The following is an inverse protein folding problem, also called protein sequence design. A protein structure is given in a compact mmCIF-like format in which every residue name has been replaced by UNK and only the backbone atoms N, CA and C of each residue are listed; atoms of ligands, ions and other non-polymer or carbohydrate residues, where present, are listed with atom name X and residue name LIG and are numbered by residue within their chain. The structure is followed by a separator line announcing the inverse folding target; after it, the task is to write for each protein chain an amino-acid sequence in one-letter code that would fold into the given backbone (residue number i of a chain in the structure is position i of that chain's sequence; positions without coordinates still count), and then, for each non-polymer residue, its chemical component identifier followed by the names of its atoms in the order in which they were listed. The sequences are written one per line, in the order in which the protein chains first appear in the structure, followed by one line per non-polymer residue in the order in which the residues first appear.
data_IF_697421896977
#
_entry.id   IF_697421896977
#
_cell.length_a   1.000
_cell.length_b   1.000
_cell.length_c   1.000
_cell.angle_alpha   90.00
_cell.angle_beta   90.00
_cell.angle_gamma   90.00
#
_symmetry.space_group_name_H-M   'P 1'
#
loop_
_entity.id
_entity.type
_entity.pdbx_description
1 polymer ?
#
# COMPACT_ATOMS: atom_id res chain seq x y z
N UNK A 1 26.41 1.47 -36.24
CA UNK A 1 26.16 2.80 -37.20
C UNK A 1 27.03 2.66 -38.37
N UNK A 2 26.39 4.07 -39.16
CA UNK A 2 26.67 4.72 -40.14
C UNK A 2 27.26 6.30 -39.57
N UNK A 3 28.42 6.22 -40.72
CA UNK A 3 29.33 7.21 -40.55
C UNK A 3 29.43 8.04 -41.99
N UNK A 4 29.07 9.45 -42.10
CA UNK A 4 29.92 10.06 -43.38
C UNK A 4 30.40 11.02 -43.56
N UNK A 5 31.06 11.26 -44.32
CA UNK A 5 32.38 12.35 -44.14
C UNK A 5 32.53 12.80 -45.37
N UNK A 6 32.80 14.26 -45.49
CA UNK A 6 32.92 14.97 -46.75
C UNK A 6 33.88 16.04 -46.61
N UNK A 7 35.06 16.78 -47.32
CA UNK A 7 35.14 18.05 -46.97
C UNK A 7 34.73 18.94 -47.63
N UNK A 8 34.46 20.42 -47.55
CA UNK A 8 34.54 21.54 -47.60
C UNK A 8 35.54 22.82 -47.59
N UNK A 9 35.38 23.16 -49.26
CA UNK A 9 36.19 24.38 -48.66
C UNK A 9 35.52 25.44 -48.91
N UNK A 10 35.55 26.69 -47.71
CA UNK A 10 34.98 27.96 -47.74
C UNK A 10 35.77 29.21 -48.19
N UNK A 11 35.40 29.78 -48.99
CA UNK A 11 36.33 31.63 -49.31
C UNK A 11 34.86 32.54 -48.98
N UNK A 12 34.91 33.37 -48.44
CA UNK A 12 34.07 34.16 -48.01
C UNK A 12 32.59 33.80 -48.10
N UNK A 13 31.32 34.03 -48.56
CA UNK A 13 30.30 33.10 -48.85
C UNK A 13 30.15 32.40 -49.63
N UNK A 14 30.97 31.84 -50.25
CA UNK A 14 31.42 30.70 -51.26
C UNK A 14 31.41 29.32 -50.67
N UNK A 15 30.91 28.25 -50.62
CA UNK A 15 31.16 26.99 -50.01
C UNK A 15 30.81 25.77 -51.36
N UNK A 16 32.49 24.99 -51.31
CA UNK A 16 32.15 24.25 -52.28
C UNK A 16 32.48 22.55 -51.45
N UNK A 17 31.45 21.63 -51.05
CA UNK A 17 31.76 20.63 -50.62
C UNK A 17 32.13 19.64 -51.71
N UNK A 18 32.94 18.65 -51.07
CA UNK A 18 32.40 17.34 -52.07
C UNK A 18 31.80 16.19 -51.73
N UNK A 19 31.93 15.35 -52.42
CA UNK A 19 31.38 14.13 -52.15
C UNK A 19 31.33 13.33 -50.64
N UNK A 20 30.08 13.07 -50.45
CA UNK A 20 30.35 12.15 -49.47
C UNK A 20 30.71 10.66 -49.47
N UNK A 21 31.56 10.39 -48.35
CA UNK A 21 32.36 9.00 -48.49
C UNK A 21 31.49 8.52 -47.03
N UNK A 22 30.73 6.86 -46.89
CA UNK A 22 29.85 6.69 -46.12
C UNK A 22 30.84 5.63 -45.97
N UNK A 23 30.50 4.80 -44.64
CA UNK A 23 31.50 3.75 -43.47
C UNK A 23 30.25 2.94 -43.02
N UNK A 24 30.18 1.96 -42.38
CA UNK A 24 29.20 1.56 -41.55
C UNK A 24 29.63 -0.06 -40.64
N UNK A 25 29.86 0.46 -39.30
CA UNK A 25 30.49 -0.36 -38.30
C UNK A 25 28.98 -1.13 -38.00
N UNK A 26 29.23 -2.44 -38.06
CA UNK A 26 28.15 -3.01 -37.77
C UNK A 26 28.42 -3.85 -36.02
N UNK A 27 27.36 -4.16 -35.33
CA UNK A 27 27.16 -4.39 -33.90
C UNK A 27 27.99 -5.71 -33.70
N UNK A 28 28.95 -5.80 -32.62
CA UNK A 28 29.42 -7.35 -32.18
C UNK A 28 28.17 -7.49 -31.49
N UNK A 29 28.85 -9.13 -31.49
CA UNK A 29 27.88 -9.93 -30.51
C UNK A 29 26.34 -10.25 -31.21
N UNK A 30 25.87 -11.77 -30.54
CA UNK A 30 24.78 -12.22 -31.51
C UNK A 30 23.57 -11.56 -31.03
N UNK A 31 22.11 -10.98 -32.40
CA UNK A 31 21.26 -10.35 -31.77
C UNK A 31 19.81 -10.79 -30.82
N UNK A 32 19.74 -10.00 -29.83
CA UNK A 32 18.96 -10.42 -28.88
C UNK A 32 19.54 -10.69 -28.01
N UNK A 33 21.36 -10.95 -27.62
CA UNK A 33 21.83 -11.26 -26.46
C UNK A 33 22.11 -9.67 -25.59
N UNK A 34 22.13 -8.64 -26.18
CA UNK A 34 21.66 -7.32 -25.47
C UNK A 34 21.01 -7.11 -24.18
N UNK A 35 21.48 -6.61 -23.26
CA UNK A 35 21.14 -6.37 -22.03
C UNK A 35 19.91 -5.60 -22.15
N UNK A 36 18.84 -5.25 -21.60
CA UNK A 36 17.16 -4.17 -21.73
C UNK A 36 17.17 -4.13 -20.83
N UNK A 37 16.20 -3.06 -20.61
CA UNK A 37 15.62 -2.26 -19.55
C UNK A 37 16.78 -1.82 -18.67
N UNK A 38 17.70 -1.48 -19.21
CA UNK A 38 18.49 -0.62 -18.33
C UNK A 38 17.99 0.73 -17.89
N UNK A 39 17.83 0.84 -16.46
CA UNK A 39 17.37 1.96 -16.01
C UNK A 39 18.58 2.19 -14.78
N UNK A 40 18.85 3.31 -14.33
CA UNK A 40 19.47 3.83 -13.41
C UNK A 40 19.46 4.84 -12.27
N UNK A 41 19.70 5.15 -11.27
CA UNK A 41 19.12 5.70 -9.89
C UNK A 41 20.41 6.40 -9.35
N UNK A 42 20.93 7.24 -9.38
CA UNK A 42 21.40 8.40 -8.52
C UNK A 42 21.20 8.59 -6.92
N UNK A 43 21.75 8.06 -6.45
CA UNK A 43 21.29 7.30 -4.95
C UNK A 43 22.12 8.90 -4.03
N UNK A 44 21.29 9.82 -3.65
CA UNK A 44 21.60 10.95 -2.50
C UNK A 44 23.20 11.65 -2.99
N UNK A 45 23.12 11.77 -4.48
CA UNK A 45 24.45 12.60 -4.65
C UNK A 45 25.74 11.70 -4.55
N UNK A 46 25.51 10.34 -4.10
CA UNK A 46 26.94 9.35 -3.38
C UNK A 46 27.47 8.66 -4.56
N UNK A 47 26.01 7.63 -4.84
CA UNK A 47 26.55 6.37 -5.94
C UNK A 47 24.96 6.29 -6.78
N UNK A 48 25.55 5.46 -7.56
CA UNK A 48 25.15 5.25 -8.76
C UNK A 48 24.40 4.10 -8.39
N UNK A 49 22.66 3.41 -8.90
CA UNK A 49 22.57 2.12 -8.97
C UNK A 49 21.95 1.74 -10.36
N UNK A 50 22.92 0.82 -11.13
CA UNK A 50 22.10 0.24 -12.39
C UNK A 50 21.73 -0.88 -12.51
N UNK A 51 20.25 -0.74 -13.09
CA UNK A 51 19.87 -2.25 -12.91
C UNK A 51 19.19 -2.23 -14.54
N UNK A 52 19.22 -4.41 -15.08
CA UNK A 52 19.47 -4.34 -15.83
C UNK A 52 18.83 -5.69 -16.28
N UNK A 53 18.13 -6.34 -17.10
CA UNK A 53 17.46 -7.61 -17.76
C UNK A 53 18.10 -8.66 -18.96
N UNK A 54 18.68 -9.33 -18.52
CA UNK A 54 19.23 -10.36 -19.87
C UNK A 54 18.34 -10.01 -21.27
N UNK A 55 19.19 -10.02 -21.68
CA UNK A 55 18.91 -10.16 -23.69
C UNK A 55 17.80 -11.43 -24.19
N UNK A 56 17.09 -11.50 -24.51
CA UNK A 56 16.25 -12.67 -24.72
C UNK A 56 16.94 -14.22 -25.48
N UNK A 57 17.75 -13.84 -26.36
CA UNK A 57 18.98 -14.87 -26.60
C UNK A 57 20.02 -15.24 -25.85
N UNK A 58 20.42 -14.88 -24.66
CA UNK A 58 21.33 -14.72 -23.77
C UNK A 58 21.27 -16.39 -23.14
N UNK A 59 22.58 -16.65 -22.67
CA UNK A 59 22.46 -18.06 -22.09
C UNK A 59 22.53 -18.00 -20.84
N UNK A 60 21.66 -19.00 -19.96
CA UNK A 60 21.57 -19.11 -18.88
C UNK A 60 23.18 -19.11 -17.85
N UNK A 61 23.57 -18.11 -17.56
CA UNK A 61 24.67 -17.77 -16.69
C UNK A 61 26.02 -16.76 -17.90
N UNK A 62 25.26 -16.73 -18.28
CA UNK A 62 25.79 -14.74 -19.11
C UNK A 62 26.39 -13.95 -17.86
N UNK A 63 27.55 -13.50 -17.96
CA UNK A 63 27.90 -12.69 -17.25
C UNK A 63 27.96 -11.23 -17.67
N UNK A 64 27.42 -10.05 -17.78
CA UNK A 64 27.21 -8.41 -17.77
C UNK A 64 28.01 -7.94 -16.99
N UNK A 65 29.81 -7.42 -17.76
CA UNK A 65 30.30 -6.53 -16.86
C UNK A 65 29.37 -5.32 -17.53
N UNK A 66 29.17 -3.82 -16.57
CA UNK A 66 29.17 -2.47 -16.88
C UNK A 66 30.29 -1.67 -16.80
N UNK A 67 30.64 -0.79 -17.80
CA UNK A 67 31.52 0.43 -17.90
C UNK A 67 31.20 1.25 -17.66
N UNK A 68 31.57 2.59 -17.05
CA UNK A 68 30.62 3.76 -16.76
C UNK A 68 32.15 4.79 -17.31
N UNK A 69 31.67 6.26 -17.92
CA UNK A 69 32.47 7.17 -17.73
C UNK A 69 32.04 8.88 -18.12
N UNK A 70 32.60 9.57 -18.08
CA UNK A 70 32.13 10.92 -17.81
C UNK A 70 32.78 12.02 -17.85
N UNK A 71 32.51 13.19 -18.44
CA UNK A 71 34.04 14.45 -19.02
C UNK A 71 34.47 14.56 -17.64
N UNK A 72 35.80 14.85 -17.05
CA UNK A 72 36.46 15.06 -16.08
C UNK A 72 37.18 13.42 -15.61
N UNK A 73 36.47 12.46 -15.87
CA UNK A 73 37.35 11.03 -15.36
C UNK A 73 38.27 10.79 -16.69
N UNK A 74 39.77 10.22 -15.76
CA UNK A 74 40.71 10.06 -16.88
C UNK A 74 40.66 8.66 -17.35
N UNK A 75 39.36 7.76 -17.48
CA UNK A 75 39.61 6.61 -18.09
C UNK A 75 38.05 5.89 -17.92
N UNK A 76 37.64 5.41 -19.18
CA UNK A 76 36.52 4.60 -18.34
C UNK A 76 36.79 3.72 -17.08
N UNK A 77 35.92 3.82 -16.25
CA UNK A 77 35.87 2.52 -15.36
C UNK A 77 35.38 0.89 -14.88
N UNK A 78 35.32 0.26 -14.77
CA UNK A 78 34.88 -0.93 -14.34
C UNK A 78 33.55 -0.76 -13.20
N UNK A 79 32.57 -1.17 -12.85
CA UNK A 79 32.07 -1.26 -12.00
C UNK A 79 31.95 -2.75 -11.29
N UNK A 80 32.81 -2.99 -10.31
CA UNK A 80 32.72 -3.97 -9.53
C UNK A 80 32.12 -4.10 -8.13
N UNK A 81 31.12 -3.54 -7.94
CA UNK A 81 30.09 -4.06 -6.55
C UNK A 81 28.84 -4.28 -7.57
N UNK A 82 28.66 -6.06 -7.57
CA UNK A 82 27.32 -6.27 -8.52
C UNK A 82 26.56 -7.05 -7.96
N UNK A 83 25.56 -7.42 -8.33
CA UNK A 83 24.55 -8.25 -7.67
C UNK A 83 24.01 -8.62 -8.76
N UNK A 84 23.38 -9.67 -8.33
CA UNK A 84 22.55 -10.64 -9.22
C UNK A 84 21.05 -11.25 -8.70
N UNK A 85 19.74 -10.81 -8.54
CA UNK A 85 18.30 -11.20 -7.80
C UNK A 85 17.66 -11.65 -8.53
N UNK A 86 16.95 -12.85 -8.89
CA UNK A 86 15.85 -12.97 -9.46
C UNK A 86 15.90 -13.12 -10.91
N UNK A 87 17.25 -12.91 -11.52
CA UNK A 87 17.81 -12.61 -13.31
C UNK A 87 17.89 -10.97 -12.98
N UNK A 88 17.66 -10.49 -12.19
CA UNK A 88 18.08 -8.62 -12.48
C UNK A 88 19.07 -8.23 -12.26
N UNK A 89 20.14 -7.95 -13.02
CA UNK A 89 21.49 -7.58 -12.69
C UNK A 89 21.82 -6.36 -12.03
N UNK A 90 22.06 -5.93 -11.40
CA UNK A 90 22.78 -4.59 -10.62
C UNK A 90 24.20 -4.09 -10.59
N UNK A 91 24.39 -3.19 -10.80
CA UNK A 91 25.79 -2.53 -10.29
C UNK A 91 25.75 -1.33 -9.84
N UNK A 92 26.43 -1.23 -8.61
CA UNK A 92 26.75 -0.24 -7.76
C UNK A 92 27.91 0.47 -7.97
N UNK A 93 28.64 1.90 -8.21
CA UNK A 93 29.67 2.58 -8.58
C UNK A 93 29.11 4.36 -7.51
N UNK A 94 30.23 4.05 -6.79
CA UNK A 94 30.48 5.61 -6.53
C UNK A 94 30.71 7.04 -7.54
N UNK A 95 30.11 7.41 -7.17
CA UNK A 95 29.40 9.22 -8.03
C UNK A 95 29.26 10.00 -7.45
N UNK A 96 30.66 10.93 -7.25
CA UNK A 96 30.55 12.40 -5.98
C UNK A 96 31.11 13.01 -7.09
N UNK A 97 30.71 14.20 -7.53
CA UNK A 97 30.79 15.50 -7.90
C UNK A 97 31.21 16.90 -7.15
N UNK A 98 32.15 17.22 -7.34
CA UNK A 98 32.55 18.78 -6.37
C UNK A 98 31.20 19.08 -6.54
N UNK A 99 31.21 20.00 -5.31
CA UNK A 99 29.71 20.68 -4.75
C UNK A 99 30.02 22.04 -5.43
N UNK A 100 30.77 22.83 -6.15
CA UNK A 100 30.81 24.02 -6.48
C UNK A 100 30.46 23.90 -8.23
N UNK A 101 30.31 22.74 -8.86
CA UNK A 101 30.14 22.87 -10.44
C UNK A 101 28.30 22.40 -10.40
N UNK A 102 27.69 23.48 -10.62
CA UNK A 102 26.34 23.40 -11.29
C UNK A 102 25.48 23.40 -12.21
N UNK A 103 26.90 22.52 -13.16
CA UNK A 103 26.49 21.85 -14.38
C UNK A 103 27.66 20.04 -13.94
N UNK A 104 26.44 18.96 -14.16
CA UNK A 104 27.11 17.77 -14.09
C UNK A 104 26.86 16.87 -15.71
N UNK A 105 28.36 16.63 -15.67
CA UNK A 105 28.54 15.48 -17.36
C UNK A 105 27.45 14.70 -16.99
N UNK A 106 27.06 14.53 -18.37
CA UNK A 106 26.57 12.86 -19.17
C UNK A 106 27.20 11.70 -18.66
N UNK A 107 26.52 11.07 -17.92
CA UNK A 107 27.04 9.58 -17.44
C UNK A 107 27.26 8.63 -19.11
N UNK A 108 28.10 7.96 -19.64
CA UNK A 108 28.44 7.03 -20.56
C UNK A 108 28.20 5.81 -19.99
N UNK A 109 27.56 4.76 -20.56
CA UNK A 109 27.69 3.39 -19.65
C UNK A 109 27.56 2.65 -21.29
N UNK A 110 28.46 1.35 -20.88
CA UNK A 110 28.87 0.44 -21.98
C UNK A 110 28.32 -1.12 -20.93
N UNK A 111 27.78 -1.95 -21.14
CA UNK A 111 27.21 -3.04 -21.25
C UNK A 111 27.85 -4.18 -22.00
N UNK A 112 28.66 -4.84 -21.74
CA UNK A 112 29.14 -5.86 -22.68
C UNK A 112 29.97 -7.12 -21.89
N UNK A 113 30.08 -8.39 -22.21
CA UNK A 113 30.42 -9.08 -21.96
C UNK A 113 32.41 -9.45 -22.01
N UNK A 114 32.85 -10.69 -21.23
CA UNK A 114 34.15 -10.54 -21.55
C UNK A 114 34.61 -11.57 -23.11
N UNK A 115 33.69 -12.43 -23.48
CA UNK A 115 33.77 -13.00 -24.55
C UNK A 115 33.44 -12.57 -26.03
N UNK A 116 32.61 -11.44 -26.03
CA UNK A 116 32.28 -11.22 -27.34
C UNK A 116 31.00 -11.54 -27.90
N UNK A 117 30.35 -12.48 -27.66
CA UNK A 117 28.95 -13.17 -28.17
C UNK A 117 27.86 -11.78 -27.75
N UNK A 118 28.51 -11.88 -26.23
CA UNK A 118 26.94 -10.97 -25.82
C UNK A 118 26.95 -9.33 -26.93
N UNK A 119 25.80 -9.23 -27.36
CA UNK A 119 25.64 -7.94 -27.85
C UNK A 119 25.77 -6.70 -27.21
N UNK A 120 27.07 -5.77 -27.51
CA UNK A 120 27.46 -4.39 -26.01
C UNK A 120 26.12 -3.53 -26.19
N UNK A 121 25.93 -2.91 -24.96
CA UNK A 121 24.62 -1.93 -24.81
C UNK A 121 25.67 -0.72 -24.46
N UNK A 122 25.08 0.49 -25.24
CA UNK A 122 25.93 1.97 -24.64
C UNK A 122 24.40 2.90 -24.58
N UNK A 123 24.59 3.20 -23.59
CA UNK A 123 23.41 4.39 -23.21
C UNK A 123 24.45 5.70 -22.39
N UNK A 124 23.84 6.71 -22.82
CA UNK A 124 24.05 7.88 -22.04
C UNK A 124 22.91 8.61 -21.52
N UNK A 125 23.43 8.84 -19.96
CA UNK A 125 21.99 9.06 -19.19
C UNK A 125 22.26 10.57 -18.55
N UNK A 126 21.44 11.53 -18.64
CA UNK A 126 21.84 12.79 -17.80
C UNK A 126 21.47 12.45 -16.18
N UNK A 127 22.71 12.76 -15.66
CA UNK A 127 22.11 12.40 -14.22
C UNK A 127 21.80 13.53 -13.20
N UNK A 128 21.15 14.31 -13.42
CA UNK A 128 20.18 15.20 -12.87
C UNK A 128 18.56 14.75 -13.37
N UNK A 129 18.37 13.92 -13.95
CA UNK A 129 17.01 13.37 -14.12
C UNK A 129 16.81 12.04 -13.32
N UNK A 130 18.11 11.53 -13.04
CA UNK A 130 18.26 10.50 -12.15
C UNK A 130 18.18 10.53 -10.29
N UNK A 131 18.18 11.67 -9.73
CA UNK A 131 18.39 11.94 -8.72
C UNK A 131 17.72 11.21 -7.43
N UNK A 132 17.70 10.76 -7.08
CA UNK A 132 16.61 10.19 -5.82
C UNK A 132 17.29 10.65 -4.67
N UNK A 133 16.61 11.50 -3.61
CA UNK A 133 17.37 11.73 -2.36
C UNK A 133 17.18 10.82 -1.39
N UNK A 134 17.97 10.30 -0.42
CA UNK A 134 17.72 9.39 0.80
C UNK A 134 16.79 10.16 1.70
N UNK A 135 16.13 9.19 2.35
CA UNK A 135 15.00 8.91 3.19
C UNK A 135 15.43 9.85 4.58
N UNK A 136 14.33 10.57 4.58
CA UNK A 136 14.57 11.87 5.99
C UNK A 136 14.32 10.41 6.89
N UNK A 137 15.38 11.45 8.23
CA UNK A 137 15.12 10.72 9.63
C UNK A 137 14.09 11.48 10.29
N UNK A 138 13.15 11.21 10.37
CA UNK A 138 12.35 11.88 11.58
C UNK A 138 13.10 12.36 13.15
N UNK A 139 13.29 13.36 13.49
CA UNK A 139 14.09 13.74 14.47
C UNK A 139 13.51 14.30 15.55
N UNK A 140 12.62 14.73 16.02
CA UNK A 140 11.60 15.70 16.33
C UNK A 140 10.04 15.25 15.85
N UNK A 141 9.32 14.91 17.12
CA UNK A 141 7.90 14.84 16.85
C UNK A 141 7.15 15.96 18.26
N UNK A 142 7.22 16.98 18.33
CA UNK A 142 6.44 17.41 19.55
C UNK A 142 4.87 17.83 19.72
N UNK A 143 4.26 18.61 20.62
CA UNK A 143 2.77 19.25 21.04
C UNK A 143 3.48 20.38 21.76
N UNK A 144 3.01 21.70 21.35
CA UNK A 144 3.11 22.72 21.70
C UNK A 144 1.83 23.53 21.87
N UNK A 145 0.86 23.36 22.90
CA UNK A 145 -0.28 23.44 22.92
C UNK A 145 -1.04 23.16 21.76
N UNK A 146 -1.75 23.79 21.32
CA UNK A 146 -2.94 23.30 20.28
C UNK A 146 -1.75 23.28 18.53
N UNK A 147 -0.46 22.89 18.97
CA UNK A 147 0.37 22.83 17.80
C UNK A 147 1.36 21.96 17.69
N UNK A 148 1.30 20.68 16.91
CA UNK A 148 2.19 20.09 16.49
C UNK A 148 3.45 20.03 15.78
N UNK A 149 4.62 20.24 16.19
CA UNK A 149 5.87 20.58 14.96
C UNK A 149 6.53 19.47 14.98
N UNK A 150 7.13 19.03 13.80
CA UNK A 150 7.89 18.12 13.41
C UNK A 150 9.15 18.43 12.72
N UNK A 151 10.03 17.68 12.97
CA UNK A 151 11.37 18.19 12.31
C UNK A 151 12.16 16.40 11.83
N UNK A 152 13.08 17.14 10.73
CA UNK A 152 13.64 15.70 10.35
C UNK A 152 15.02 16.35 9.44
N UNK A 153 15.66 15.34 9.96
CA UNK A 153 17.16 15.40 9.54
C UNK A 153 17.53 15.96 8.10
N UNK A 154 18.52 17.27 8.14
CA UNK A 154 18.83 17.65 7.06
C UNK A 154 19.89 16.45 6.27
N UNK A 155 19.29 17.46 5.35
CA UNK A 155 21.26 16.36 4.08
C UNK A 155 22.25 17.21 4.38
N UNK A 156 23.00 16.25 4.21
CA UNK A 156 24.75 17.08 3.95
C UNK A 156 25.01 16.86 2.58
N UNK A 157 24.34 16.24 1.70
CA UNK A 157 24.98 16.21 0.24
C UNK A 157 24.82 17.03 -0.38
N UNK A 158 22.95 17.20 -0.73
CA UNK A 158 22.40 18.34 -1.42
C UNK A 158 22.37 19.96 -0.43
N UNK A 159 22.31 20.93 -1.39
CA UNK A 159 22.32 21.81 -0.71
C UNK A 159 20.76 22.56 -0.20
N UNK A 160 20.91 23.10 0.75
CA UNK A 160 19.18 23.18 1.24
C UNK A 160 18.39 23.78 0.49
N UNK A 161 18.93 24.19 -0.27
CA UNK A 161 17.49 25.14 -1.53
C UNK A 161 17.00 24.64 -2.28
N UNK A 162 17.97 22.88 -2.73
CA UNK A 162 17.63 22.10 -3.95
C UNK A 162 17.02 20.64 -3.31
N UNK A 163 16.35 20.73 -1.89
CA UNK A 163 15.22 19.62 -1.48
C UNK A 163 14.40 20.46 -1.19
N UNK A 164 12.96 19.61 -1.42
CA UNK A 164 11.70 20.44 -0.79
C UNK A 164 10.81 18.65 0.05
N UNK A 165 10.34 18.98 0.46
CA UNK A 165 9.66 17.84 1.37
C UNK A 165 8.41 17.69 1.16
N UNK A 166 7.36 16.46 1.43
CA UNK A 166 6.07 16.39 1.31
C UNK A 166 6.33 15.35 2.72
N UNK A 167 5.24 15.77 3.81
CA UNK A 167 4.86 15.75 4.93
C UNK A 167 3.60 14.87 4.42
N UNK A 168 3.27 13.48 4.52
CA UNK A 168 2.17 13.14 4.45
C UNK A 168 1.22 12.72 5.90
N UNK A 169 0.43 12.64 6.53
CA UNK A 169 -0.48 12.68 8.01
C UNK A 169 -1.87 12.28 8.40
N UNK A 170 -2.22 11.52 9.18
CA UNK A 170 -3.53 10.88 9.23
C UNK A 170 -3.90 11.12 10.88
N UNK A 171 -5.14 11.00 11.44
CA UNK A 171 -5.40 10.62 12.24
C UNK A 171 -6.45 9.59 12.91
N UNK A 172 -5.74 8.49 13.88
CA UNK A 172 -6.12 7.04 13.81
C UNK A 172 -5.92 6.53 12.82
N UNK A 173 -6.38 4.66 12.73
CA UNK A 173 -6.31 3.70 11.64
C UNK A 173 -7.26 3.92 10.69
N UNK A 174 -8.04 4.87 10.85
CA UNK A 174 -9.28 5.32 9.12
C UNK A 174 -9.34 6.29 9.48
N UNK A 175 -8.58 7.41 9.35
CA UNK A 175 -8.96 9.12 9.54
C UNK A 175 -8.51 9.01 8.27
N UNK A 176 -8.83 10.46 7.82
CA UNK A 176 -8.26 11.33 7.01
C UNK A 176 -7.16 11.74 6.78
N UNK A 177 -6.18 10.97 5.56
CA UNK A 177 -4.92 11.51 5.29
C UNK A 177 -5.00 13.00 4.51
N UNK A 178 -3.79 13.53 5.11
CA UNK A 178 -3.50 15.22 4.49
C UNK A 178 -1.73 15.18 4.47
N UNK A 179 -1.65 16.17 2.89
CA UNK A 179 -0.47 16.28 2.64
C UNK A 179 -0.26 17.59 2.61
N UNK A 180 1.17 17.97 2.98
CA UNK A 180 1.78 19.01 3.50
C UNK A 180 3.22 19.17 2.56
N UNK A 181 3.04 19.90 1.45
CA UNK A 181 4.99 20.26 1.20
C UNK A 181 5.56 21.40 1.25
N UNK A 182 6.72 21.39 1.88
CA UNK A 182 7.57 22.03 2.38
C UNK A 182 8.94 22.37 2.44
N UNK A 183 9.64 23.92 2.43
CA UNK A 183 10.91 23.68 1.63
C UNK A 183 11.73 24.29 2.71
N UNK A 184 11.31 23.53 4.22
CA UNK A 184 12.55 23.59 5.01
C UNK A 184 12.17 22.30 6.03
N UNK A 185 13.24 22.22 7.09
CA UNK A 185 12.98 20.66 7.24
C UNK A 185 12.39 20.38 8.19
N UNK A 186 11.29 21.06 8.37
CA UNK A 186 10.41 21.06 9.95
C UNK A 186 9.26 21.63 8.87
N UNK A 187 8.08 21.02 9.70
CA UNK A 187 6.42 21.62 9.53
C UNK A 187 6.04 21.98 10.51
N UNK A 188 4.87 22.97 11.01
CA UNK A 188 4.10 22.74 11.79
C UNK A 188 2.36 22.51 11.69
N UNK A 189 1.72 21.86 12.27
CA UNK A 189 0.27 21.81 12.19
C UNK A 189 -0.41 22.24 12.80
N UNK A 190 -1.13 23.51 12.95
CA UNK A 190 -2.14 23.89 14.37
C UNK A 190 -3.29 23.21 14.05
N UNK A 191 -4.46 24.28 15.29
CA UNK A 191 -5.77 23.62 15.44
C UNK A 191 -6.03 22.07 15.62
N UNK A 192 -4.47 21.47 16.24
CA UNK A 192 -4.83 20.08 17.00
C UNK A 192 -5.76 19.54 17.73
N UNK A 193 -6.53 18.37 17.31
CA UNK A 193 -7.24 18.07 18.88
C UNK A 193 -6.68 17.57 19.53
N UNK A 194 -6.84 17.76 20.93
CA UNK A 194 -6.17 16.91 22.29
C UNK A 194 -6.15 15.32 22.43
N UNK A 195 -7.70 15.17 22.30
CA UNK A 195 -7.89 13.72 22.05
C UNK A 195 -7.87 13.09 21.18
N UNK A 196 -6.86 13.08 20.00
CA UNK A 196 -6.50 12.39 18.88
C UNK A 196 -5.52 12.09 19.06
N UNK A 197 -4.92 10.77 18.06
CA UNK A 197 -3.80 10.10 17.61
C UNK A 197 -3.66 10.85 16.42
N UNK A 198 -2.59 11.43 16.00
CA UNK A 198 -1.39 12.02 14.65
C UNK A 198 -0.20 11.37 14.57
N UNK A 199 -0.54 10.94 13.23
CA UNK A 199 0.75 9.71 12.87
C UNK A 199 1.19 10.26 11.40
N UNK A 200 2.50 10.59 11.53
CA UNK A 200 3.07 11.24 10.65
C UNK A 200 4.00 10.87 9.88
N UNK A 201 4.46 10.67 8.73
CA UNK A 201 5.91 10.44 7.83
C UNK A 201 5.98 11.48 6.56
N UNK A 202 6.95 11.31 6.41
CA UNK A 202 7.90 12.61 5.07
C UNK A 202 8.80 11.84 4.40
N UNK A 203 8.47 12.55 2.99
CA UNK A 203 9.99 11.96 2.22
C UNK A 203 10.29 13.33 1.53
N UNK A 204 11.86 13.11 0.83
CA UNK A 204 12.11 14.36 -0.05
C UNK A 204 12.21 14.06 -1.13
N UNK A 205 12.03 15.35 -1.51
CA UNK A 205 12.11 15.36 -3.45
C UNK A 205 13.12 16.26 -4.00
N UNK A 206 13.69 16.06 -4.69
CA UNK A 206 14.65 16.96 -5.52
C UNK A 206 14.08 18.75 -6.04
N UNK A 207 14.57 19.64 -6.00
CA UNK A 207 13.32 20.42 -6.55
C UNK A 207 13.77 20.60 -8.16
N UNK A 208 13.15 21.17 -8.27
CA UNK A 208 12.70 21.04 -10.06
C UNK A 208 14.03 21.93 -10.62
N UNK A 209 14.01 22.96 -9.72
CA UNK A 209 15.49 24.18 -10.32
C UNK A 209 16.61 23.81 -9.91
N UNK A 210 16.74 22.40 -9.35
CA UNK A 210 18.37 22.12 -9.27
C UNK A 210 18.66 21.05 -9.99
N UNK A 211 17.30 19.93 -10.42
CA UNK A 211 17.42 18.45 -10.85
C UNK A 211 16.34 18.36 -11.78
N UNK A 212 16.18 18.05 -12.42
CA UNK A 212 15.05 17.82 -13.58
C UNK A 212 14.65 16.08 -13.46
N UNK A 213 14.96 15.73 -12.30
CA UNK A 213 14.38 14.28 -11.72
C UNK A 213 12.73 13.88 -11.08
N UNK A 214 12.19 13.51 -11.44
CA UNK A 214 11.00 13.02 -10.57
C UNK A 214 11.10 11.66 -9.44
N UNK A 215 11.90 11.35 -9.25
CA UNK A 215 11.73 10.77 -8.41
C UNK A 215 12.03 11.29 -7.04
N UNK A 216 11.35 10.49 -5.93
CA UNK A 216 11.41 10.54 -4.34
C UNK A 216 12.22 9.83 -3.55
N UNK A 217 12.41 10.38 -2.47
CA UNK A 217 13.26 9.30 -1.56
C UNK A 217 11.69 8.60 -1.03
N UNK A 218 12.38 7.53 -0.23
CA UNK A 218 11.32 6.28 0.11
C UNK A 218 10.59 7.46 1.49
N UNK A 219 9.52 6.44 1.82
CA UNK A 219 8.77 7.66 3.11
C UNK A 219 9.68 7.38 4.08
N UNK A 220 9.76 7.95 5.50
CA UNK A 220 10.58 7.83 6.97
C UNK A 220 9.83 6.59 7.27
N UNK A 221 10.05 6.25 8.45
CA UNK A 221 9.39 5.73 9.19
C UNK A 221 8.68 6.55 9.91
N UNK A 222 7.49 6.03 10.41
CA UNK A 222 5.97 6.57 10.48
C UNK A 222 6.41 7.11 12.24
N UNK A 223 5.99 8.42 12.83
CA UNK A 223 5.99 8.61 13.99
C UNK A 223 4.66 9.43 14.63
N UNK A 224 3.85 9.03 15.64
CA UNK A 224 2.89 9.42 16.35
C UNK A 224 3.01 10.33 17.50
N UNK A 225 1.80 10.99 17.69
CA UNK A 225 2.01 11.60 19.00
C UNK A 225 0.29 11.76 19.37
N UNK A 226 -0.61 11.92 20.63
CA UNK A 226 -1.77 12.23 20.86
C UNK A 226 -1.83 10.99 21.26
N UNK A 227 -2.81 10.73 22.48
CA UNK A 227 -3.80 9.15 22.69
C UNK A 227 -4.87 8.44 21.48
N UNK A 228 -4.56 7.73 21.22
CA UNK A 228 -5.65 7.18 20.19
C UNK A 228 -6.92 7.15 22.16
N UNK A 229 -8.13 7.21 21.51
CA UNK A 229 -9.34 7.18 22.59
C UNK A 229 -9.73 5.76 22.80
N UNK A 230 -9.54 5.08 23.80
CA UNK A 230 -9.87 3.40 23.94
C UNK A 230 -11.12 3.41 23.24
N UNK A 231 -11.42 2.44 22.20
CA UNK A 231 -12.36 2.13 21.83
C UNK A 231 -12.93 0.69 22.48
N UNK A 232 -11.49 0.07 23.51
CA UNK A 232 -12.16 -0.89 24.02
C UNK A 232 -13.38 -0.37 25.72
N UNK A 233 -13.16 0.86 26.19
CA UNK A 233 -13.42 1.18 26.90
C UNK A 233 -15.23 1.44 26.78
N UNK A 234 -15.31 1.83 24.83
CA UNK A 234 -16.49 2.66 24.65
C UNK A 234 -17.43 0.82 24.76
N UNK A 235 -16.97 -0.31 23.62
CA UNK A 235 -17.08 -1.66 23.62
C UNK A 235 -17.58 -2.13 24.97
N UNK A 236 -16.38 -1.71 26.38
CA UNK A 236 -17.18 -2.67 26.84
C UNK A 236 -17.92 -1.97 27.86
N UNK A 237 -18.50 -0.56 28.22
CA UNK A 237 -19.76 0.09 28.15
C UNK A 237 -20.57 -0.25 27.67
N UNK A 238 -20.83 -0.15 26.22
CA UNK A 238 -21.84 -0.32 25.57
C UNK A 238 -22.14 -1.87 25.89
N UNK A 239 -21.19 -3.29 26.38
CA UNK A 239 -21.81 -4.30 26.08
C UNK A 239 -22.57 -4.14 27.96
N UNK A 240 -21.81 -3.35 28.83
CA UNK A 240 -21.84 -3.55 30.42
C UNK A 240 -23.55 -2.98 30.90
N UNK A 241 -23.66 -2.17 29.90
CA UNK A 241 -24.96 -0.93 30.58
C UNK A 241 -26.18 -1.83 29.65
N UNK A 242 -26.25 -2.49 28.98
CA UNK A 242 -27.38 -3.24 28.89
C UNK A 242 -27.47 -4.46 30.08
N UNK A 243 -26.36 -5.00 30.21
CA UNK A 243 -26.80 -6.38 30.88
C UNK A 243 -26.87 -5.60 32.40
N UNK A 244 -26.36 -4.68 33.11
CA UNK A 244 -26.83 -4.37 34.20
C UNK A 244 -28.03 -4.08 34.01
N UNK A 245 -28.69 -3.66 33.51
CA UNK A 245 -30.30 -2.95 33.21
C UNK A 245 -31.09 -4.55 33.08
N UNK A 246 -30.65 -5.73 32.35
CA UNK A 246 -31.12 -6.75 32.32
C UNK A 246 -31.50 -7.09 33.96
N UNK A 247 -30.12 -7.11 34.23
CA UNK A 247 -29.82 -7.97 35.49
C UNK A 247 -30.91 -7.24 37.20
N UNK A 248 -30.79 -6.16 36.68
CA UNK A 248 -31.65 -4.98 38.05
C UNK A 248 -33.33 -4.79 37.32
N UNK A 249 -33.73 -5.54 36.35
CA UNK A 249 -34.83 -5.66 35.66
C UNK A 249 -35.67 -7.18 36.21
N UNK A 250 -34.54 -7.83 36.31
CA UNK A 250 -35.13 -9.58 36.94
C UNK A 250 -34.69 -9.46 38.21
N UNK A 251 -34.13 -8.83 38.92
CA UNK A 251 -34.39 -8.57 40.52
C UNK A 251 -35.53 -7.85 40.48
N UNK A 252 -35.67 -6.80 40.41
CA UNK A 252 -37.03 -6.33 40.37
C UNK A 252 -38.57 -6.78 40.54
N UNK A 253 -38.70 -7.89 39.23
CA UNK A 253 -39.49 -8.96 38.42
C UNK A 253 -39.44 -10.10 39.59
N UNK A 254 -38.43 -10.33 39.83
CA UNK A 254 -38.33 -11.31 41.64
C UNK A 254 -38.62 -10.77 43.06
N UNK A 255 -38.35 -9.14 43.20
CA UNK A 255 -39.00 -9.10 44.09
C UNK A 255 -40.14 -8.39 44.44
N UNK A 256 -40.37 -8.24 42.82
CA UNK A 256 -42.58 -8.17 42.54
C UNK A 256 -43.44 -9.54 43.11
N UNK A 257 -42.39 -10.41 42.26
CA UNK A 257 -43.46 -11.62 42.35
C UNK A 257 -43.34 -12.01 44.01
N UNK A 258 -42.16 -11.77 44.57
CA UNK A 258 -42.23 -12.00 45.86
C UNK A 258 -42.98 -11.07 47.04
N UNK A 259 -43.13 -9.78 46.75
CA UNK A 259 -44.01 -9.23 47.20
C UNK A 259 -45.59 -9.31 46.93
N UNK A 260 -45.92 -9.84 45.92
CA UNK A 260 -47.39 -10.70 45.46
C UNK A 260 -47.65 -11.73 46.15
N UNK A 261 -46.68 -12.93 46.80
CA UNK A 261 -47.18 -14.08 47.40
C UNK A 261 -46.76 -13.56 48.65
N UNK A 262 -46.01 -12.68 49.37
CA UNK A 262 -46.58 -12.13 50.34
C UNK A 262 -47.91 -11.06 50.84
N UNK A 263 -48.16 -10.24 50.29
CA UNK A 263 -49.62 -9.65 50.30
C UNK A 263 -50.48 -10.38 49.39
N UNK A 264 -50.25 -11.30 48.67
CA UNK A 264 -51.72 -12.40 48.43
C UNK A 264 -50.74 -13.91 48.90
N UNK A 265 -51.76 -14.64 50.06
CA UNK A 265 -51.04 -15.94 50.25
C UNK A 265 -51.97 -16.64 49.10
N UNK A 266 -51.68 -17.61 48.84
CA UNK A 266 -51.91 -18.61 47.43
C UNK A 266 -53.24 -18.50 47.97
N UNK A 267 -54.48 -17.94 47.21
CA UNK A 267 -56.21 -18.62 47.36
C UNK A 267 -56.14 -20.12 46.74
N UNK A 268 -56.76 -21.03 48.17
CA UNK A 268 -56.96 -22.11 47.89
C UNK A 268 -57.80 -22.89 46.60
N UNK A 269 -57.46 -23.67 45.50
CA UNK A 269 -57.73 -23.81 44.80
C UNK A 269 -59.75 -23.98 45.35
N UNK A 270 -60.66 -22.76 44.31
CA UNK A 270 -61.75 -23.37 44.49
C UNK A 270 -62.48 -24.42 43.89
N UNK A 271 -61.71 -25.72 42.78
CA UNK A 271 -62.30 -26.54 43.23
C UNK A 271 -62.42 -27.88 43.68
N UNK A 272 -61.47 -27.87 44.82
CA UNK A 272 -61.33 -28.66 46.29
C UNK A 272 -62.65 -28.15 47.32
N UNK A 273 -62.04 -26.65 47.30
CA UNK A 273 -63.84 -26.15 48.12
C UNK A 273 -65.20 -27.09 47.52
N UNK A 274 -65.33 -26.40 46.50
CA UNK A 274 -66.59 -26.69 45.91
C UNK A 274 -66.75 -27.89 46.47
N UNK A 275 -65.48 -29.19 45.92
CA UNK A 275 -65.37 -30.81 46.11
C UNK A 275 -66.02 -30.91 47.22
N UNK A 276 -65.46 -29.91 48.49
CA UNK A 276 -66.07 -29.96 49.97
C UNK A 276 -67.04 -29.72 50.38
N UNK A 277 -67.65 -28.80 49.78
CA UNK A 277 -69.45 -28.05 50.05
C UNK A 277 -71.09 -29.33 48.86
N UNK A 278 -69.85 -29.70 47.59
CA UNK A 278 -71.06 -30.13 47.01
C UNK A 278 -71.24 -31.64 46.59
N UNK A 279 -70.12 -32.28 47.63
CA UNK A 279 -70.01 -33.92 47.25
C UNK A 279 -70.31 -34.61 48.04
N UNK A 280 -71.53 -34.59 48.31
CA UNK A 280 -72.39 -36.38 49.06
C UNK A 280 -74.01 -36.12 48.35
N UNK A 281 -74.76 -36.11 47.39
CA UNK A 281 -75.34 -36.67 47.05
C UNK A 281 -75.41 -37.96 45.63
N UNK A 282 -76.28 -38.79 45.79
CA UNK A 282 -75.61 -40.09 45.04
C UNK A 282 -76.28 -39.67 43.60
N UNK A 283 -75.49 -40.35 42.50
CA UNK A 283 -76.09 -41.46 41.75
C UNK A 283 -77.57 -41.83 41.67
N UNK A 284 -77.90 -42.39 40.79
CA UNK A 284 -77.51 -43.38 39.82
C UNK A 284 -78.23 -43.03 38.33
N UNK A 285 -78.09 -43.92 37.29
CA UNK A 285 -78.88 -44.53 35.47
C UNK A 285 -78.46 -43.53 34.86
N UNK A 286 -78.04 -43.86 33.42
CA UNK A 286 -77.83 -44.68 32.82
C UNK A 286 -78.91 -45.21 31.62
N UNK A 287 -78.75 -44.73 30.41
CA UNK A 287 -78.68 -45.68 28.98
C UNK A 287 -78.17 -44.69 27.71
N UNK A 288 -77.49 -45.80 26.57
CA UNK A 288 -77.35 -45.77 25.71
C UNK A 288 -76.70 -44.73 24.65
N UNK A 289 -76.29 -44.42 24.13
CA UNK A 289 -75.80 -45.80 23.05
C UNK A 289 -74.30 -45.37 22.27
N UNK A 290 -73.18 -46.42 22.44
CA UNK A 290 -72.77 -47.20 21.05
C UNK A 290 -72.86 -46.45 19.35
N UNK A 291 -72.05 -46.47 18.83
CA UNK A 291 -70.70 -47.70 18.80
C UNK A 291 -69.64 -47.29 18.21
N UNK A 292 -68.27 -47.15 18.26
CA UNK A 292 -67.36 -48.18 17.76
C UNK A 292 -66.86 -46.85 15.91
N UNK A 293 -65.33 -46.48 15.85
CA UNK A 293 -64.11 -47.26 15.90
C UNK A 293 -63.31 -46.76 14.95
N UNK A 294 -62.15 -46.68 14.40
CA UNK A 294 -60.81 -47.78 15.05
C UNK A 294 -59.74 -46.35 15.00
N UNK A 295 -58.58 -47.50 16.27
CA UNK A 295 -57.11 -46.71 16.34
C UNK A 295 -56.51 -46.87 15.06
N UNK A 296 -55.30 -45.54 15.00
CA UNK A 296 -54.15 -45.97 14.53
C UNK A 296 -53.34 -44.54 15.79
N UNK A 297 -51.94 -45.23 16.14
CA UNK A 297 -51.41 -44.60 17.15
C UNK A 297 -49.62 -44.25 16.48
N UNK A 298 -49.11 -43.16 17.05
CA UNK A 298 -47.61 -43.08 17.05
C UNK A 298 -46.30 -43.67 15.48
N UNK A 299 -45.87 -42.49 15.25
CA UNK A 299 -44.07 -41.83 15.50
C UNK A 299 -43.89 -40.42 15.24
N UNK A 300 -43.35 -39.53 16.23
CA UNK A 300 -42.32 -39.66 16.81
C UNK A 300 -40.44 -39.07 16.27
N UNK A 301 -40.27 -37.98 16.61
CA UNK A 301 -38.35 -37.84 16.28
C UNK A 301 -38.33 -36.92 15.36
N UNK A 302 -38.14 -35.32 15.77
CA UNK A 302 -37.10 -34.32 15.17
C UNK A 302 -37.05 -33.90 13.71
N UNK A 303 -36.49 -32.56 13.27
CA UNK A 303 -35.69 -31.54 13.69
C UNK A 303 -36.07 -30.42 12.66
N UNK A 304 -36.62 -29.26 13.33
CA UNK A 304 -35.09 -28.10 13.10
C UNK A 304 -35.55 -27.16 11.60
N UNK A 305 -34.78 -25.74 11.55
CA UNK A 305 -35.49 -25.09 10.81
C UNK A 305 -35.95 -24.37 10.25
N UNK A 306 -36.29 -23.96 9.02
CA UNK A 306 -35.24 -23.17 7.45
C UNK A 306 -35.65 -21.65 8.42
N UNK A 307 -34.55 -20.64 7.51
CA UNK A 307 -34.38 -19.42 7.12
C UNK A 307 -35.51 -18.73 6.48
N UNK A 308 -35.44 -17.26 6.90
CA UNK A 308 -35.46 -15.76 5.78
C UNK A 308 -35.16 -16.48 4.61
N UNK A 309 -36.46 -15.36 3.84
CA UNK A 309 -36.53 -15.04 2.52
C UNK A 309 -35.53 -13.40 1.66
N UNK A 310 -34.94 -13.65 1.36
CA UNK A 310 -34.45 -12.92 0.49
C UNK A 310 -35.09 -12.72 -0.92
N UNK A 311 -35.49 -11.52 -1.85
CA UNK A 311 -35.76 -11.50 -2.71
C UNK A 311 -34.52 -11.30 -3.88
N UNK A 312 -34.94 -11.84 -5.16
CA UNK A 312 -33.69 -11.82 -5.99
C UNK A 312 -34.74 -11.79 -7.83
N UNK A 313 -34.20 -11.08 -8.36
CA UNK A 313 -35.80 -10.92 -9.90
C UNK A 313 -35.27 -11.50 -10.59
N UNK A 314 -34.75 -12.92 -11.55
CA UNK A 314 -34.63 -13.25 -12.78
C UNK A 314 -34.76 -12.45 -13.94
N UNK A 315 -34.04 -12.51 -14.98
CA UNK A 315 -33.96 -11.93 -16.10
C UNK A 315 -33.89 -13.13 -17.31
N UNK A 316 -34.36 -13.56 -18.46
CA UNK A 316 -34.29 -14.48 -19.16
C UNK A 316 -33.80 -14.03 -20.28
N UNK A 317 -33.10 -15.33 -21.31
CA UNK A 317 -32.05 -15.13 -22.46
C UNK A 317 -32.50 -14.98 -23.47
N UNK A 318 -31.35 -14.58 -24.49
CA UNK A 318 -31.49 -14.53 -25.68
C UNK A 318 -29.97 -15.04 -26.27
N UNK A 319 -30.16 -15.67 -27.39
CA UNK A 319 -28.77 -16.22 -27.88
C UNK A 319 -28.93 -15.62 -29.48
N UNK A 320 -27.46 -14.74 -29.72
CA UNK A 320 -27.49 -15.13 -31.18
C UNK A 320 -25.74 -15.04 -31.80
N UNK A 321 -25.61 -16.22 -32.19
CA UNK A 321 -24.28 -16.57 -32.67
C UNK A 321 -24.76 -16.00 -34.51
N UNK A 322 -23.54 -15.14 -34.91
CA UNK A 322 -22.94 -15.40 -36.64
C UNK A 322 -22.01 -14.69 -36.77
N UNK A 323 -21.71 -15.19 -38.02
CA UNK A 323 -20.53 -15.91 -38.59
C UNK A 323 -19.79 -14.68 -39.64
N UNK A 324 -18.76 -14.47 -40.13
CA UNK A 324 -18.02 -13.72 -40.57
C UNK A 324 -18.76 -12.83 -41.96
N UNK A 325 -17.86 -11.44 -42.00
CA UNK A 325 -17.26 -11.08 -43.18
C UNK A 325 -16.03 -10.81 -43.19
#
# INVERSE_FOLDING_TARGET
MRFKVRSECKYDNTSEPSRWVETSVPPKGIPGTAAVDLDCVWHNLEYMACKWLAGKNARSGTKYTLFYWYDGLKSPEKCNNYSIHEGIFECVFNLTFPKVTNTYPTISILIKDDSEEIRPVCASKNPTTLVKPATPKAVTLSKINDEIRLEWSKSDTFPASCLEYEVEYHTGDMGTTWTIEGQHNHISVSAVDPNTKYTFKVRAKPKSACYSSKLSSDWSEEKSIGEKPDSTFYFVLIITIPLIVAVSTIILLFYLKRLKILILPPIPDPREILKRMFGEQNEDSQSGTKDDSVNAYNRLIKEEEIHSLVLTEPLECSYSENENR
#
